data_IF_312079622635
#
_entry.id   IF_312079622635
#
_cell.length_a   1.000
_cell.length_b   1.000
_cell.length_c   1.000
_cell.angle_alpha   90.00
_cell.angle_beta   90.00
_cell.angle_gamma   90.00
#
_symmetry.space_group_name_H-M   'P 1'
#
loop_
_entity.id
_entity.type
_entity.pdbx_description
1 polymer ?
#
# COMPACT_ATOMS: atom_id res chain seq x y z
N UNK A 1 4.99 -15.66 -5.39
CA UNK A 1 5.34 -14.74 -4.67
C UNK A 1 4.98 -13.90 -3.45
N UNK A 2 5.23 -13.50 -2.25
CA UNK A 2 4.28 -12.35 -1.54
C UNK A 2 4.43 -11.17 -1.81
N UNK A 3 3.57 -10.17 -1.84
CA UNK A 3 4.03 -9.16 -2.57
C UNK A 3 3.23 -8.12 -1.08
N UNK A 4 4.20 -7.53 -0.66
CA UNK A 4 3.78 -6.53 0.48
C UNK A 4 4.08 -4.91 0.56
N UNK A 5 2.88 -4.06 -0.28
CA UNK A 5 3.30 -2.75 0.13
C UNK A 5 2.77 -2.33 1.53
N UNK A 6 3.94 -0.91 1.99
CA UNK A 6 4.09 -0.79 2.82
C UNK A 6 3.88 1.17 2.91
N UNK A 7 3.38 1.25 4.10
CA UNK A 7 3.65 2.87 4.49
C UNK A 7 3.27 3.26 5.71
N UNK A 8 3.16 4.50 6.67
CA UNK A 8 2.88 4.92 7.98
C UNK A 8 1.79 4.50 8.10
N UNK A 9 1.04 4.33 6.96
CA UNK A 9 -0.78 4.47 7.27
C UNK A 9 -1.26 2.84 7.01
N UNK A 10 -0.93 2.24 5.92
CA UNK A 10 -1.24 1.30 5.46
C UNK A 10 -2.39 1.48 4.67
N UNK A 11 -2.87 2.84 4.72
CA UNK A 11 -4.29 2.60 3.60
C UNK A 11 -4.48 3.83 3.14
N UNK A 12 -3.47 4.84 2.49
CA UNK A 12 -3.22 5.24 1.13
C UNK A 12 -2.45 5.17 0.39
N UNK A 13 -1.10 5.91 0.32
CA UNK A 13 -0.45 5.11 -1.01
C UNK A 13 -0.47 3.55 -1.39
N UNK A 14 -0.09 2.52 0.14
CA UNK A 14 -0.01 1.43 -0.13
C UNK A 14 -1.67 0.53 -0.49
N UNK A 15 -2.40 0.76 0.37
CA UNK A 15 -3.84 0.71 -0.51
C UNK A 15 -4.00 0.60 -1.70
N UNK A 16 -3.36 2.26 -2.26
CA UNK A 16 -3.78 2.52 -3.53
C UNK A 16 -2.75 1.29 -4.87
N UNK A 17 -1.73 1.53 -4.22
CA UNK A 17 -0.65 0.35 -4.89
C UNK A 17 -0.97 -0.88 -4.99
N UNK A 18 -1.34 -1.33 -4.34
CA UNK A 18 -2.25 -2.71 -4.17
C UNK A 18 -3.38 -2.80 -5.01
N UNK A 19 -4.26 -1.84 -4.72
CA UNK A 19 -5.42 -1.68 -6.00
C UNK A 19 -4.71 -1.95 -7.25
N UNK A 20 -3.73 -0.93 -7.31
CA UNK A 20 -3.58 -0.95 -8.80
C UNK A 20 -2.63 -2.29 -9.41
N UNK A 21 -1.80 -2.43 -8.76
CA UNK A 21 -1.22 -4.37 -8.95
C UNK A 21 -2.38 -5.03 -9.16
N UNK A 22 -3.41 -5.42 -8.25
CA UNK A 22 -4.42 -6.13 -8.49
C UNK A 22 -5.36 -5.83 -9.64
N UNK A 23 -4.75 -4.80 -10.70
CA UNK A 23 -5.91 -4.24 -11.79
C UNK A 23 -7.35 -3.72 -11.32
N UNK A 24 -7.32 -3.30 -10.11
CA UNK A 24 -8.55 -2.39 -9.32
C UNK A 24 -8.53 -1.24 -10.32
N UNK A 25 -7.38 -0.66 -10.13
CA UNK A 25 -7.00 0.87 -10.53
C UNK A 25 -6.28 0.41 -12.08
N UNK A 26 -6.55 1.79 -12.80
CA UNK A 26 -6.11 1.73 -13.72
C UNK A 26 -4.68 2.08 -13.75
N UNK A 27 -3.96 1.54 -14.58
CA UNK A 27 -2.41 1.55 -14.78
C UNK A 27 -1.52 3.32 -15.67
N UNK A 28 -2.43 3.26 -16.29
CA UNK A 28 -2.22 4.08 -17.30
C UNK A 28 -2.54 5.42 -17.38
N UNK A 29 -3.75 6.05 -16.70
CA UNK A 29 -4.28 7.14 -16.44
C UNK A 29 -4.48 7.28 -14.73
N UNK A 30 -4.98 8.28 -14.50
CA UNK A 30 -5.19 8.61 -12.97
C UNK A 30 -6.83 8.62 -12.85
N UNK A 31 -7.11 8.04 -12.53
CA UNK A 31 -8.97 7.14 -11.63
C UNK A 31 -9.42 8.92 -11.39
N UNK A 32 -11.17 8.86 -11.35
CA UNK A 32 -11.63 9.34 -10.93
C UNK A 32 -11.83 8.58 -9.36
N UNK A 33 -11.96 10.38 -8.67
CA UNK A 33 -12.05 10.16 -7.51
C UNK A 33 -13.09 8.98 -6.82
N UNK A 34 -14.30 8.73 -7.90
CA UNK A 34 -15.48 7.65 -7.71
C UNK A 34 -14.54 6.18 -7.43
N UNK A 35 -13.66 5.90 -8.14
CA UNK A 35 -13.15 4.69 -8.69
C UNK A 35 -12.12 4.77 -7.51
N UNK A 36 -11.44 5.84 -7.34
CA UNK A 36 -10.70 5.44 -5.75
C UNK A 36 -11.33 5.20 -4.82
N UNK A 37 -12.85 5.52 -4.45
CA UNK A 37 -13.90 5.24 -3.01
C UNK A 37 -14.01 4.11 -3.48
N UNK A 38 -13.78 3.65 -4.77
CA UNK A 38 -14.66 2.17 -4.69
C UNK A 38 -13.86 0.60 -3.98
N UNK A 39 -12.81 1.50 -4.00
CA UNK A 39 -11.34 0.56 -3.28
C UNK A 39 -11.92 0.22 -1.35
N UNK A 40 -11.90 -0.58 -1.16
CA UNK A 40 -12.85 -0.84 0.29
C UNK A 40 -11.85 -0.88 1.48
N UNK A 41 -10.58 -0.77 1.14
CA UNK A 41 -9.43 -0.51 2.10
C UNK A 41 -8.83 0.93 1.85
N UNK A 42 -9.81 1.64 0.95
CA UNK A 42 -8.98 3.08 0.64
C UNK A 42 -9.48 3.83 2.04
N UNK A 43 -8.60 4.44 2.83
CA UNK A 43 -9.07 5.37 4.31
C UNK A 43 -9.63 4.54 5.05
N UNK A 44 -9.77 3.78 5.07
CA UNK A 44 -10.46 2.90 6.32
C UNK A 44 -10.28 2.07 7.85
N UNK A 45 -8.50 1.76 7.08
CA UNK A 45 -8.14 1.18 8.22
C UNK A 45 -7.72 2.00 9.59
N UNK A 46 -8.06 1.13 10.70
CA UNK A 46 -7.91 2.13 12.14
C UNK A 46 -6.54 1.57 12.96
N UNK A 47 -6.87 1.96 14.14
CA UNK A 47 -5.53 1.88 15.24
C UNK A 47 -5.20 0.54 15.57
N UNK A 48 -6.69 -0.57 15.21
CA UNK A 48 -6.50 -2.03 15.72
C UNK A 48 -5.57 -2.63 14.46
N UNK A 49 -5.79 -2.58 13.30
CA UNK A 49 -4.51 -2.70 11.98
C UNK A 49 -3.40 -2.46 12.21
N UNK A 50 -3.22 -1.51 13.00
CA UNK A 50 -1.78 -1.54 12.61
C UNK A 50 -0.66 -2.55 13.17
N UNK A 51 0.71 -2.48 12.35
CA UNK A 51 1.37 -3.63 12.51
C UNK A 51 1.06 -4.98 11.69
N UNK A 52 -0.49 -4.95 11.46
CA UNK A 52 -0.97 -6.58 10.48
C UNK A 52 -0.61 -6.39 9.23
N UNK A 53 -0.20 -7.42 8.23
CA UNK A 53 -0.26 -7.75 7.17
C UNK A 53 -1.50 -8.32 6.85
N UNK A 54 -1.84 -7.07 5.69
CA UNK A 54 -3.50 -7.47 5.39
C UNK A 54 -3.45 -7.87 3.89
N UNK A 55 -4.18 -9.20 3.63
CA UNK A 55 -4.52 -9.64 2.49
C UNK A 55 -5.17 -9.14 1.39
N UNK A 56 -4.68 -8.87 0.43
CA UNK A 56 -6.00 -7.95 -0.69
C UNK A 56 -6.30 -8.34 -1.55
N UNK A 57 -5.40 -9.48 -2.75
CA UNK A 57 -5.93 -10.71 -3.52
C UNK A 57 -4.61 -11.41 -3.87
N UNK A 58 -5.12 -12.14 -5.29
CA UNK A 58 -4.43 -12.48 -6.12
C UNK A 58 -4.07 -12.19 -7.60
N UNK A 59 -2.90 -11.53 -7.44
CA UNK A 59 -2.59 -11.12 -9.42
C UNK A 59 -2.75 -11.95 -10.39
N UNK A 60 -2.54 -11.53 -11.33
CA UNK A 60 -2.65 -12.20 -12.72
C UNK A 60 -1.83 -13.48 -12.57
N UNK A 61 -0.50 -13.55 -12.28
CA UNK A 61 0.83 -14.20 -12.19
C UNK A 61 0.37 -15.23 -10.88
N UNK A 62 -0.80 -15.10 -10.08
CA UNK A 62 -0.65 -15.83 -8.54
C UNK A 62 -0.19 -15.56 -7.82
N UNK A 63 0.74 -14.48 -7.52
CA UNK A 63 1.73 -13.49 -6.34
C UNK A 63 0.51 -13.24 -5.36
N UNK A 64 0.25 -13.03 -4.14
CA UNK A 64 -0.22 -12.82 -2.85
C UNK A 64 0.26 -11.15 -2.97
N UNK A 65 -0.62 -10.49 -2.78
CA UNK A 65 -0.92 -8.86 -2.64
C UNK A 65 -1.29 -9.00 -1.07
N UNK A 66 -0.47 -8.31 -0.37
CA UNK A 66 -1.00 -7.56 1.12
C UNK A 66 -0.34 -6.02 1.15
N UNK A 67 -0.82 -5.79 2.16
CA UNK A 67 -0.28 -4.11 2.91
C UNK A 67 -0.38 -4.20 4.02
N UNK A 68 0.55 -3.34 4.30
CA UNK A 68 1.34 -3.24 5.71
C UNK A 68 1.42 -1.74 6.54
N UNK A 69 0.73 -1.47 7.29
CA UNK A 69 0.70 -0.44 8.06
C UNK A 69 2.25 0.06 9.34
N UNK A 70 3.13 -0.13 8.69
CA UNK A 70 4.31 0.45 9.50
C UNK A 70 4.79 0.93 10.39
N UNK A 71 3.68 1.90 10.51
CA UNK A 71 4.04 3.09 11.52
C UNK A 71 5.16 3.51 10.92
N UNK A 72 5.95 5.02 12.03
CA UNK A 72 7.17 5.65 11.73
C UNK A 72 8.25 4.77 11.87
N UNK A 73 8.09 3.72 12.46
CA UNK A 73 9.24 2.84 12.73
C UNK A 73 9.69 1.68 11.46
N UNK A 74 9.57 2.10 10.16
CA UNK A 74 10.32 0.74 9.49
C UNK A 74 11.44 0.30 9.80
N UNK A 75 12.88 0.42 10.63
CA UNK A 75 14.09 0.14 11.22
C UNK A 75 13.18 -1.16 12.42
N UNK A 76 12.57 -0.93 12.83
CA UNK A 76 11.89 -1.99 13.89
C UNK A 76 11.08 -3.13 13.15
N UNK A 77 10.33 -2.18 12.80
CA UNK A 77 8.65 -3.34 11.94
C UNK A 77 9.00 -4.21 10.71
N UNK A 78 10.36 -3.54 9.77
CA UNK A 78 10.74 -4.39 8.60
C UNK A 78 11.78 -5.67 9.12
N UNK A 79 12.44 -4.88 9.74
CA UNK A 79 13.62 -6.64 10.18
C UNK A 79 12.71 -7.79 11.12
N UNK A 80 12.09 -7.42 12.19
CA UNK A 80 11.17 -8.04 12.87
C UNK A 80 10.44 -8.76 11.75
N UNK A 81 9.58 -8.78 10.75
CA UNK A 81 8.81 -9.13 9.88
C UNK A 81 9.65 -10.23 8.50
N UNK A 82 10.94 -9.99 8.52
CA UNK A 82 11.79 -10.79 8.19
C UNK A 82 12.27 -12.03 8.80
N UNK A 83 12.56 -11.57 10.13
CA UNK A 83 13.19 -12.61 11.26
C UNK A 83 12.21 -13.66 11.24
N UNK A 84 10.57 -12.69 11.78
CA UNK A 84 9.82 -13.78 11.98
C UNK A 84 9.35 -14.86 10.61
N UNK A 85 9.35 -14.23 9.50
CA UNK A 85 9.16 -15.56 8.47
C UNK A 85 10.23 -16.72 8.25
N UNK A 86 11.55 -16.26 8.23
CA UNK A 86 12.80 -16.84 7.97
C UNK A 86 12.41 -18.11 9.21
N UNK A 87 12.27 -17.88 10.69
CA UNK A 87 12.01 -18.17 12.02
C UNK A 87 10.68 -19.13 11.57
N UNK A 88 9.54 -18.72 11.08
CA UNK A 88 8.64 -19.45 10.40
C UNK A 88 8.62 -20.44 9.09
N UNK A 89 10.03 -20.60 8.75
CA UNK A 89 10.66 -22.04 7.89
C UNK A 89 10.32 -20.95 5.89
N UNK A 90 10.02 -19.79 6.17
CA UNK A 90 9.61 -18.97 4.93
C UNK A 90 11.30 -18.72 4.43
N UNK A 91 11.53 -18.66 2.94
CA UNK A 91 12.10 -18.24 2.51
C UNK A 91 12.40 -16.70 2.17
N UNK A 92 13.19 -15.82 1.82
CA UNK A 92 13.50 -14.49 1.59
C UNK A 92 13.33 -14.43 -0.36
N UNK A 93 13.43 -15.45 -0.48
CA UNK A 93 12.79 -14.91 -2.08
C UNK A 93 11.28 -15.48 -2.06
N UNK A 94 10.47 -15.62 -1.19
CA UNK A 94 9.27 -15.61 -1.61
C UNK A 94 8.66 -14.31 -1.04
N UNK A 95 8.96 -13.32 -0.36
CA UNK A 95 8.18 -11.85 -0.67
C UNK A 95 9.03 -10.97 -0.54
N UNK A 96 8.35 -9.77 -0.83
CA UNK A 96 8.58 -8.83 -1.29
C UNK A 96 8.30 -7.12 -0.18
N UNK A 97 8.90 -6.55 0.20
CA UNK A 97 8.52 -5.34 1.36
C UNK A 97 8.78 -3.90 -0.08
N UNK A 98 7.37 -3.62 -0.26
CA UNK A 98 7.54 -2.42 -1.28
C UNK A 98 7.49 -1.24 -0.18
N UNK A 99 8.15 -0.61 -0.24
CA UNK A 99 8.08 1.10 0.69
C UNK A 99 7.25 2.16 -0.37
N UNK A 100 6.00 2.83 -0.11
CA UNK A 100 5.25 3.17 -0.80
C UNK A 100 5.23 4.53 -0.44
N UNK A 101 6.21 4.79 0.83
CA UNK A 101 6.43 6.27 0.70
C UNK A 101 6.90 7.65 -0.02
N UNK A 102 7.74 7.14 -0.88
CA UNK A 102 8.17 7.87 -1.85
C UNK A 102 7.18 8.87 -2.45
N UNK A 103 5.60 7.91 -2.53
CA UNK A 103 4.54 8.64 -3.34
C UNK A 103 3.57 9.37 -2.19
N UNK A 104 4.26 9.57 -1.05
CA UNK A 104 3.17 10.55 -0.09
C UNK A 104 3.65 11.71 -0.27
N UNK A 105 2.36 12.37 -0.09
CA UNK A 105 2.61 14.21 -0.26
C UNK A 105 1.67 15.06 1.03
N UNK A 106 1.89 16.18 0.98
CA UNK A 106 1.24 16.61 1.90
C UNK A 106 -0.10 16.82 2.17
N UNK A 107 -0.94 16.53 1.26
CA UNK A 107 -2.43 16.45 1.68
C UNK A 107 -3.02 15.27 1.76
N UNK A 108 -1.86 13.99 1.71
CA UNK A 108 -2.43 12.83 2.22
C UNK A 108 -1.89 12.85 3.43
N UNK A 109 -0.78 13.55 4.10
CA UNK A 109 -0.04 13.47 5.69
C UNK A 109 -1.83 14.48 6.44
N UNK A 110 -2.22 15.41 5.89
CA UNK A 110 -2.97 16.26 6.55
C UNK A 110 -4.52 15.42 6.37
N UNK A 111 -4.91 14.89 5.40
CA UNK A 111 -5.96 14.61 5.10
C UNK A 111 -5.94 13.16 5.83
N UNK A 112 -4.76 12.64 5.88
CA UNK A 112 -4.69 10.92 7.02
C UNK A 112 -4.87 11.14 8.37
N UNK A 113 -3.84 12.20 8.75
CA UNK A 113 -4.41 12.83 10.24
C UNK A 113 -5.59 13.31 10.62
N UNK A 114 -5.78 14.19 9.86
CA UNK A 114 -7.40 14.37 10.27
C UNK A 114 -8.45 13.04 9.78
N UNK A 115 -8.70 12.20 9.03
CA UNK A 115 -9.41 11.03 8.89
C UNK A 115 -9.15 10.07 9.94
N UNK A 116 -7.80 9.69 10.02
CA UNK A 116 -7.47 8.34 10.70
C UNK A 116 -6.81 8.94 12.35
N UNK A 117 -6.70 10.02 12.76
CA UNK A 117 -6.13 10.12 13.83
C UNK A 117 -7.49 10.91 15.00
N UNK A 118 -7.75 11.89 14.06
CA UNK A 118 -8.81 13.05 14.71
C UNK A 118 -10.27 12.40 14.58
N UNK A 119 -10.46 11.16 14.04
CA UNK A 119 -11.57 10.79 13.21
C UNK A 119 -12.92 11.68 11.99
N UNK A 120 -12.29 12.93 11.72
CA UNK A 120 -12.79 13.61 10.90
C UNK A 120 -12.88 12.82 9.89
N UNK A 121 -13.53 11.87 9.24
CA UNK A 121 -13.48 11.29 8.29
C UNK A 121 -13.89 12.15 7.12
N UNK A 122 -15.06 13.20 7.22
CA UNK A 122 -16.17 13.52 5.89
C UNK A 122 -14.92 14.71 5.58
N UNK A 123 -14.02 15.04 6.74
CA UNK A 123 -13.56 16.37 6.01
C UNK A 123 -12.01 16.07 5.72
N UNK A 124 -11.43 14.99 6.56
CA UNK A 124 -9.88 14.09 6.21
C UNK A 124 -10.12 13.27 4.34
N UNK A 125 -10.96 12.45 4.16
CA UNK A 125 -11.23 11.83 3.91
C UNK A 125 -11.41 12.48 1.87
N UNK A 126 -11.76 13.68 1.24
CA UNK A 126 -11.67 14.11 0.54
C UNK A 126 -10.04 15.00 0.09
N UNK A 127 -9.53 15.50 1.20
CA UNK A 127 -8.04 15.93 1.00
C UNK A 127 -7.14 14.71 0.93
N UNK A 128 -7.32 13.47 1.86
CA UNK A 128 -6.56 12.21 1.32
C UNK A 128 -6.83 11.93 -0.03
N UNK A 129 -8.19 11.90 -0.69
CA UNK A 129 -8.56 11.53 -2.27
C UNK A 129 -7.74 12.66 -3.30
N UNK A 130 -8.03 13.95 -2.63
CA UNK A 130 -7.34 15.16 -3.52
C UNK A 130 -5.55 14.25 -3.74
N UNK A 131 -5.11 14.47 -2.52
CA UNK A 131 -3.42 14.11 -2.50
C UNK A 131 -2.97 12.88 -3.29
N UNK A 132 -3.87 11.68 -3.16
CA UNK A 132 -3.41 10.49 -4.00
C UNK A 132 -4.29 10.57 -5.84
N UNK A 133 -4.45 11.34 -5.82
CA UNK A 133 -4.28 11.63 -7.33
C UNK A 133 -3.79 12.30 -7.96
N UNK A 134 -3.41 13.37 -6.98
CA UNK A 134 -2.07 14.31 -7.74
C UNK A 134 -1.08 13.54 -7.87
N UNK A 135 -0.78 12.26 -6.79
CA UNK A 135 0.75 11.70 -7.24
C UNK A 135 0.19 10.55 -7.37
N UNK A 136 -0.91 9.71 -7.88
CA UNK A 136 -1.33 8.97 -8.29
C UNK A 136 -0.26 8.17 -9.22
N UNK A 137 0.27 9.45 -10.41
CA UNK A 137 1.62 8.62 -11.29
C UNK A 137 2.86 8.14 -10.64
N UNK A 138 2.83 8.29 -9.23
CA UNK A 138 4.11 8.23 -8.70
C UNK A 138 4.47 6.53 -7.63
N UNK A 139 3.00 6.40 -7.75
CA UNK A 139 2.01 5.29 -6.82
C UNK A 139 2.17 4.02 -8.26
N UNK A 140 1.77 4.45 -9.11
CA UNK A 140 2.03 3.97 -10.61
C UNK A 140 3.33 3.12 -10.95
N UNK A 141 4.66 4.05 -10.60
CA UNK A 141 5.33 3.97 -10.84
C UNK A 141 6.46 2.94 -10.09
N UNK A 142 6.03 3.31 -8.86
CA UNK A 142 6.75 1.85 -7.83
C UNK A 142 5.58 0.41 -8.22
N UNK A 143 4.41 0.39 -8.72
CA UNK A 143 4.17 -0.63 -8.98
C UNK A 143 4.46 -1.23 -10.49
N UNK A 144 4.61 -0.72 -11.04
CA UNK A 144 5.60 -1.14 -12.64
C UNK A 144 7.12 -1.61 -12.34
N UNK A 145 7.71 -0.85 -11.10
CA UNK A 145 9.15 -0.88 -10.85
C UNK A 145 8.92 -2.56 -10.16
N UNK A 146 7.88 -2.64 -9.40
CA UNK A 146 7.77 -4.05 -8.75
C UNK A 146 7.61 -5.13 -9.33
N UNK A 147 6.39 -4.86 -10.92
CA UNK A 147 6.28 -5.89 -11.33
C UNK A 147 7.48 -6.16 -12.50
N UNK A 148 7.94 -5.41 -13.14
CA UNK A 148 9.51 -5.64 -13.70
C UNK A 148 10.46 -6.31 -12.89
N UNK A 149 10.80 -6.23 -11.67
CA UNK A 149 11.55 -7.09 -10.59
C UNK A 149 11.19 -8.30 -10.49
N UNK A 150 10.00 -8.50 -10.61
CA UNK A 150 9.23 -9.86 -10.68
C UNK A 150 9.05 -10.30 -11.82
N UNK A 151 9.36 -10.23 -12.95
CA UNK A 151 9.43 -10.53 -14.21
C UNK A 151 11.06 -11.03 -14.36
N UNK A 152 11.85 -10.17 -13.73
CA UNK A 152 13.50 -10.59 -13.93
C UNK A 152 13.72 -11.93 -13.19
N UNK A 153 13.27 -12.15 -12.11
CA UNK A 153 13.49 -13.17 -11.05
C UNK A 153 12.67 -14.66 -11.52
N UNK A 154 11.67 -14.55 -12.63
CA UNK A 154 11.22 -15.44 -13.23
C UNK A 154 11.84 -16.55 -14.11
N UNK A 155 12.81 -15.74 -14.81
CA UNK A 155 14.53 -16.24 -15.78
C UNK A 155 15.73 -16.43 -14.66
#
# INVERSE_FOLDING_TARGET
MHIIYHCVGGTHSSAVAAAVHLGKLPMNEVPKIKDLYSIPYFDTLTKKERGRIIYRGLDKKGNKVFTLSRQFVPEIVIPAIEDAWLLAGGNKNDYILINTMPAVNLLMKIGGFSSRRLNLVSFGRPIVAKGTLKTYPNIVNIVKNTLNTLEINDY
#
